data_IF_365747764717
#
_entry.id   IF_365747764717
#
_cell.length_a   1.000
_cell.length_b   1.000
_cell.length_c   1.000
_cell.angle_alpha   90.00
_cell.angle_beta   90.00
_cell.angle_gamma   90.00
#
_symmetry.space_group_name_H-M   'P 1'
#
loop_
_entity.id
_entity.type
_entity.pdbx_description
1 polymer ?
#
# COMPACT_ATOMS: atom_id res chain seq x y z
N UNK A 1 51.97 54.78 33.54
CA UNK A 1 51.92 53.80 34.24
C UNK A 1 50.89 53.29 34.19
N UNK A 2 50.45 51.63 33.93
CA UNK A 2 50.63 50.84 33.87
C UNK A 2 50.03 49.84 33.15
N UNK A 3 50.88 49.16 31.92
CA UNK A 3 50.68 47.63 31.67
C UNK A 3 49.85 46.82 32.06
N UNK A 4 49.57 45.94 31.06
CA UNK A 4 49.23 44.69 30.47
C UNK A 4 47.98 43.18 31.74
N UNK A 5 47.19 42.95 30.87
CA UNK A 5 47.24 41.81 30.30
C UNK A 5 46.02 40.96 29.49
N UNK A 6 46.04 41.03 28.25
CA UNK A 6 45.09 40.75 27.33
C UNK A 6 44.88 38.80 27.81
N UNK A 7 44.10 38.67 27.90
CA UNK A 7 43.46 37.19 27.67
C UNK A 7 42.28 36.87 27.05
N UNK A 8 43.08 36.17 25.44
CA UNK A 8 42.20 35.42 24.17
C UNK A 8 42.05 33.97 24.99
N UNK A 9 41.18 33.46 24.59
CA UNK A 9 41.02 32.40 24.09
C UNK A 9 39.18 32.11 24.16
N UNK A 10 38.47 30.82 23.10
CA UNK A 10 37.92 31.15 22.00
C UNK A 10 36.75 30.45 21.95
N UNK A 11 36.28 30.79 20.70
CA UNK A 11 35.21 30.08 19.50
C UNK A 11 34.66 28.73 20.15
N UNK A 12 32.72 28.73 20.80
CA UNK A 12 31.98 27.85 20.24
C UNK A 12 31.39 27.90 19.05
N UNK A 13 31.63 27.34 18.38
CA UNK A 13 31.12 26.85 17.03
C UNK A 13 29.54 26.22 17.64
N UNK A 14 28.61 26.97 17.36
CA UNK A 14 27.26 26.14 16.65
C UNK A 14 26.70 26.52 15.08
N UNK A 15 27.66 24.81 14.39
CA UNK A 15 27.01 24.98 12.99
C UNK A 15 25.74 24.66 13.18
N UNK A 16 24.79 25.95 13.13
CA UNK A 16 23.36 25.29 12.54
C UNK A 16 23.55 24.46 11.50
N UNK A 17 23.62 23.03 11.85
CA UNK A 17 23.13 22.10 11.30
C UNK A 17 21.65 22.55 10.06
N UNK A 18 21.45 22.59 9.00
CA UNK A 18 20.45 22.39 7.84
C UNK A 18 20.27 21.14 7.84
N UNK A 19 19.39 20.89 9.06
CA UNK A 19 18.72 19.40 8.61
C UNK A 19 17.96 19.57 7.71
N UNK A 20 17.61 18.68 7.25
CA UNK A 20 16.53 18.79 6.24
C UNK A 20 15.26 18.60 6.52
N UNK A 21 14.46 19.58 6.67
CA UNK A 21 13.22 19.49 7.15
C UNK A 21 12.62 18.33 6.64
N UNK A 22 11.32 17.46 7.46
CA UNK A 22 10.86 16.65 6.54
C UNK A 22 10.49 16.89 5.37
N UNK A 23 10.79 16.75 4.18
CA UNK A 23 9.51 16.92 3.05
C UNK A 23 8.59 16.89 3.14
N UNK A 24 7.53 17.62 3.54
CA UNK A 24 6.30 17.67 3.75
C UNK A 24 5.65 17.65 2.61
N UNK A 25 6.10 16.21 1.81
CA UNK A 25 4.89 16.02 0.79
C UNK A 25 4.25 16.85 0.75
N UNK A 26 3.41 17.94 -0.13
CA UNK A 26 2.56 18.65 -0.37
C UNK A 26 1.59 17.60 -0.86
N UNK A 27 0.24 17.42 0.33
CA UNK A 27 -0.80 16.57 -0.15
C UNK A 27 -1.49 17.22 -1.50
N UNK A 28 -0.82 17.30 -2.85
CA UNK A 28 -1.03 17.41 -3.96
C UNK A 28 -2.82 16.76 -3.85
N UNK A 29 -3.77 17.61 -4.56
CA UNK A 29 -5.48 17.33 -4.12
C UNK A 29 -5.38 15.15 -4.89
N UNK A 30 -5.59 14.55 -3.36
CA UNK A 30 -5.25 13.07 -3.89
C UNK A 30 -5.34 12.40 -5.21
N UNK A 31 -4.52 12.65 -5.75
CA UNK A 31 -4.97 11.43 -6.98
C UNK A 31 -4.68 10.02 -6.36
N UNK A 32 -5.80 9.54 -6.14
CA UNK A 32 -5.99 8.34 -5.73
C UNK A 32 -4.95 7.09 -6.22
N UNK A 33 -4.31 6.52 -5.89
CA UNK A 33 -3.41 5.54 -6.51
C UNK A 33 -4.93 4.78 -7.08
N UNK A 34 -4.41 3.71 -8.41
CA UNK A 34 -5.38 3.04 -8.66
C UNK A 34 -4.73 2.37 -9.84
N UNK A 35 -5.12 0.90 -9.75
CA UNK A 35 -4.43 -0.23 -10.49
C UNK A 35 -5.96 -0.83 -11.36
N UNK A 36 -5.71 -1.53 -12.61
CA UNK A 36 -6.43 -1.81 -13.64
C UNK A 36 -7.00 -3.34 -13.04
N UNK A 37 -7.98 -3.60 -12.82
CA UNK A 37 -8.55 -5.19 -12.59
C UNK A 37 -7.90 -6.11 -13.35
N UNK A 38 -8.49 -6.31 -14.37
CA UNK A 38 -7.89 -7.10 -15.45
C UNK A 38 -6.18 -7.61 -15.84
N UNK A 39 -5.36 -6.27 -14.87
CA UNK A 39 -3.81 -6.50 -15.10
C UNK A 39 -3.22 -6.78 -14.14
N UNK A 40 -3.55 -7.88 -13.30
CA UNK A 40 -3.21 -8.26 -12.34
C UNK A 40 -2.32 -9.40 -12.01
N UNK A 41 -0.71 -9.60 -11.75
CA UNK A 41 -0.29 -10.18 -12.13
C UNK A 41 0.08 -11.48 -11.07
N UNK A 42 -0.46 -11.38 -9.60
CA UNK A 42 -0.17 -12.41 -8.96
C UNK A 42 -1.53 -11.53 -7.55
N UNK A 43 -1.88 -12.26 -7.29
CA UNK A 43 -2.40 -12.29 -5.50
C UNK A 43 -1.97 -13.03 -4.56
N UNK A 44 -2.27 -12.84 -3.27
CA UNK A 44 -2.38 -13.73 -1.67
C UNK A 44 -3.27 -13.46 -0.90
N UNK A 45 -4.15 -14.49 -0.92
CA UNK A 45 -4.83 -14.42 0.50
C UNK A 45 -3.77 -14.06 1.53
N UNK A 46 -4.44 -12.80 2.47
CA UNK A 46 -3.69 -12.81 3.27
C UNK A 46 -4.38 -13.57 4.64
N UNK A 47 -4.30 -12.70 5.65
CA UNK A 47 -5.42 -12.91 7.05
C UNK A 47 -6.61 -13.01 6.82
N UNK A 48 -8.12 -13.43 6.89
CA UNK A 48 -9.13 -12.37 6.32
C UNK A 48 -9.02 -11.70 7.76
N UNK A 49 -10.39 -10.55 6.90
CA UNK A 49 -10.25 -10.23 5.47
C UNK A 49 -9.49 -10.21 4.51
N UNK A 50 -8.10 -9.89 4.53
CA UNK A 50 -7.48 -9.13 3.57
C UNK A 50 -7.05 -10.16 2.41
N UNK A 51 -6.65 -9.52 1.41
CA UNK A 51 -5.89 -10.01 0.22
C UNK A 51 -4.98 -9.25 -0.29
N UNK A 52 -4.09 -9.74 -0.66
CA UNK A 52 -2.90 -8.55 -1.25
C UNK A 52 -2.89 -9.03 -2.87
N UNK A 53 -3.20 -7.87 -3.36
CA UNK A 53 -2.90 -7.77 -5.51
C UNK A 53 -1.97 -7.16 -5.62
N UNK A 54 -0.92 -7.62 -6.38
CA UNK A 54 -0.18 -7.44 -7.31
C UNK A 54 -0.10 -6.52 -8.30
N UNK A 55 -0.63 -5.38 -8.71
CA UNK A 55 -0.78 -5.05 -10.17
C UNK A 55 0.40 -5.24 -11.43
N UNK A 56 0.04 -4.70 -12.48
CA UNK A 56 1.33 -4.58 -13.71
C UNK A 56 2.17 -3.97 -13.48
N UNK A 57 1.88 -2.79 -13.11
CA UNK A 57 2.84 -2.06 -12.82
C UNK A 57 4.05 -2.22 -11.35
N UNK A 58 3.46 -3.13 -10.97
CA UNK A 58 4.43 -3.90 -9.30
C UNK A 58 3.81 -3.40 -8.39
N UNK A 59 2.91 -2.32 -7.80
CA UNK A 59 2.65 -1.80 -6.97
C UNK A 59 1.58 -2.79 -6.13
N UNK A 60 1.80 -3.15 -5.31
CA UNK A 60 0.82 -4.23 -4.27
C UNK A 60 -0.26 -3.06 -3.55
N UNK A 61 -1.55 -3.90 -3.86
CA UNK A 61 -2.69 -2.71 -3.02
C UNK A 61 -3.05 -4.33 -1.65
N UNK A 62 -4.05 -3.64 -1.06
CA UNK A 62 -4.30 -4.10 -0.20
C UNK A 62 -5.83 -4.41 -0.19
N UNK A 63 -7.12 -4.95 -0.02
CA UNK A 63 -7.82 -5.66 -0.62
C UNK A 63 -8.56 -6.14 0.71
N UNK A 64 -9.69 -5.82 1.27
CA UNK A 64 -10.71 -6.14 2.10
C UNK A 64 -11.20 -6.38 1.64
N UNK A 65 -12.34 -7.53 2.13
CA UNK A 65 -13.35 -8.62 1.73
C UNK A 65 -14.18 -7.94 3.05
N UNK A 66 -15.58 -7.28 2.38
CA UNK A 66 -16.27 -6.59 3.32
C UNK A 66 -17.44 -7.66 3.75
N UNK A 67 -17.41 -8.56 3.31
CA UNK A 67 -18.80 -9.63 3.54
C UNK A 67 -17.47 -10.97 3.52
N UNK A 68 -18.42 -12.18 4.38
CA UNK A 68 -17.31 -13.42 4.51
C UNK A 68 -17.43 -13.72 2.82
N UNK A 69 -16.16 -14.59 2.92
CA UNK A 69 -15.79 -14.79 0.99
C UNK A 69 -14.65 -16.12 1.03
N UNK A 70 -15.95 -17.21 1.13
CA UNK A 70 -15.65 -18.71 1.53
C UNK A 70 -14.72 -19.14 0.25
N UNK A 71 -13.72 -19.78 1.33
CA UNK A 71 -12.61 -20.28 -0.01
C UNK A 71 -11.87 -19.63 -0.58
N UNK A 72 -11.72 -18.29 -0.04
CA UNK A 72 -10.81 -17.60 -0.59
C UNK A 72 -9.17 -17.72 -0.28
N UNK A 73 -8.44 -18.77 0.93
CA UNK A 73 -7.14 -19.07 0.79
C UNK A 73 -6.97 -20.51 -0.14
N UNK A 74 -8.15 -20.90 -0.28
CA UNK A 74 -7.44 -22.39 -1.11
C UNK A 74 -8.04 -21.70 -2.69
N UNK A 75 -8.23 -20.55 -3.05
CA UNK A 75 -8.41 -19.67 -4.30
C UNK A 75 -7.44 -20.02 -5.15
N UNK A 76 -7.93 -21.03 -6.50
CA UNK A 76 -6.87 -20.81 -7.81
C UNK A 76 -6.71 -19.42 -8.44
N UNK A 77 -7.65 -19.01 -8.26
CA UNK A 77 -7.96 -18.05 -9.26
C UNK A 77 -8.87 -16.90 -8.08
N UNK A 78 -8.79 -15.50 -8.67
CA UNK A 78 -9.79 -14.30 -7.89
C UNK A 78 -9.48 -13.30 -9.34
N UNK A 79 -11.08 -13.44 -9.75
CA UNK A 79 -11.35 -11.77 -10.31
C UNK A 79 -12.10 -10.84 -9.74
N UNK A 80 -11.72 -9.78 -10.30
CA UNK A 80 -12.12 -8.29 -9.55
C UNK A 80 -12.48 -7.86 -10.39
N UNK A 81 -14.41 -7.23 -10.10
CA UNK A 81 -14.88 -6.48 -10.64
C UNK A 81 -15.60 -5.52 -10.09
N UNK A 82 -15.05 -3.92 -10.61
CA UNK A 82 -15.72 -2.88 -10.30
C UNK A 82 -17.18 -2.79 -9.99
N UNK A 83 -17.31 -2.44 -8.69
CA UNK A 83 -18.77 -2.07 -8.49
C UNK A 83 -19.43 -0.53 -8.88
N UNK A 84 -18.49 0.04 -9.42
CA UNK A 84 -19.12 2.17 -9.69
C UNK A 84 -18.08 2.15 -11.24
N UNK A 85 -18.81 3.11 -12.11
CA UNK A 85 -18.37 2.90 -13.25
C UNK A 85 -17.88 1.87 -14.57
N UNK A 86 -18.01 2.09 -15.61
CA UNK A 86 -17.78 1.11 -16.72
C UNK A 86 -16.08 1.26 -17.09
N UNK A 87 -15.19 1.10 -16.49
CA UNK A 87 -13.72 1.69 -16.63
C UNK A 87 -13.17 0.37 -15.61
N UNK A 88 -12.36 -0.85 -16.25
CA UNK A 88 -11.33 -1.75 -15.40
C UNK A 88 -10.40 -1.23 -14.30
N UNK A 89 -10.70 -0.04 -14.14
CA UNK A 89 -9.66 0.99 -12.94
C UNK A 89 -10.52 1.07 -11.61
N UNK A 90 -9.91 0.68 -10.60
CA UNK A 90 -10.21 0.68 -9.39
C UNK A 90 -9.37 1.09 -8.62
N UNK A 91 -9.33 2.29 -7.66
CA UNK A 91 -8.49 2.78 -7.08
C UNK A 91 -8.74 2.58 -5.65
N UNK A 92 -8.10 2.97 -4.96
CA UNK A 92 -7.96 3.44 -2.94
C UNK A 92 -9.54 3.58 -3.10
N UNK A 93 -9.84 3.28 -1.84
CA UNK A 93 -11.23 3.59 -1.12
C UNK A 93 -12.67 2.90 -2.23
N UNK A 94 -12.06 2.26 -3.58
CA UNK A 94 -13.48 1.98 -4.53
C UNK A 94 -13.93 0.59 -3.86
N UNK A 95 -15.33 0.09 -4.02
CA UNK A 95 -15.86 -0.98 -3.49
C UNK A 95 -15.42 -1.58 -5.50
N UNK A 96 -15.30 -3.49 -4.79
CA UNK A 96 -15.51 -4.20 -5.80
C UNK A 96 -16.03 -5.32 -5.50
N UNK A 97 -16.03 -6.48 -6.48
CA UNK A 97 -16.76 -7.73 -6.00
C UNK A 97 -15.40 -8.72 -6.67
N UNK A 98 -15.04 -9.63 -6.05
CA UNK A 98 -14.44 -10.58 -6.43
C UNK A 98 -14.58 -12.25 -6.31
N UNK A 99 -14.70 -12.73 -7.36
CA UNK A 99 -15.09 -13.90 -7.82
C UNK A 99 -13.93 -15.14 -7.28
N UNK A 100 -14.20 -15.69 -6.70
CA UNK A 100 -13.35 -16.82 -6.07
C UNK A 100 -14.00 -18.18 -7.00
N UNK A 101 -13.05 -18.57 -7.20
CA UNK A 101 -12.82 -19.81 -7.98
C UNK A 101 -11.76 -20.71 -7.48
N UNK A 102 -12.19 -22.12 -6.69
CA UNK A 102 -11.72 -22.86 -6.31
C UNK A 102 -11.76 -24.25 -7.21
N UNK A 103 -10.41 -25.49 -7.07
CA UNK A 103 -10.89 -26.12 -8.16
C UNK A 103 -11.82 -27.31 -7.72
N UNK A 104 -12.81 -27.76 -8.08
CA UNK A 104 -13.85 -28.73 -7.75
C UNK A 104 -14.89 -28.53 -7.02
N UNK A 105 -14.74 -26.86 -6.93
CA UNK A 105 -16.11 -26.27 -6.15
C UNK A 105 -16.69 -25.26 -6.72
N UNK A 106 -18.04 -24.91 -6.25
CA UNK A 106 -19.04 -23.50 -6.77
C UNK A 106 -18.34 -22.98 -6.88
N UNK A 107 -18.06 -21.87 -7.78
CA UNK A 107 -17.44 -20.42 -7.84
C UNK A 107 -18.92 -19.40 -6.83
N UNK A 108 -18.22 -18.86 -5.98
CA UNK A 108 -18.87 -17.47 -4.99
C UNK A 108 -18.59 -16.42 -5.26
N UNK A 109 -19.31 -15.55 -5.43
CA UNK A 109 -18.71 -14.03 -5.36
C UNK A 109 -19.21 -13.45 -3.84
N UNK A 110 -18.17 -12.55 -3.88
CA UNK A 110 -18.20 -11.55 -1.90
C UNK A 110 -17.58 -9.76 -2.65
N UNK A 111 -18.22 -9.03 -1.65
CA UNK A 111 -18.07 -7.96 -1.96
C UNK A 111 -16.53 -7.22 -0.75
N UNK A 112 -16.11 -6.50 -1.10
CA UNK A 112 -14.43 -6.07 -1.31
C UNK A 112 -14.75 -4.91 -1.54
N UNK A 113 -13.50 -4.01 -0.69
CA UNK A 113 -12.90 -2.53 -0.85
C UNK A 113 -11.50 -2.57 -1.18
N UNK A 114 -10.74 -1.67 -2.06
CA UNK A 114 -9.47 -1.41 -1.92
C UNK A 114 -9.04 -0.70 -0.57
N UNK A 115 -8.20 -0.63 0.35
CA UNK A 115 -8.12 -0.22 1.61
C UNK A 115 -7.08 0.82 1.05
N UNK A 116 -5.68 0.46 0.51
CA UNK A 116 -4.73 1.03 0.64
C UNK A 116 -3.77 0.42 -0.48
N UNK A 117 -2.62 1.00 -0.88
CA UNK A 117 -1.21 0.76 -1.97
C UNK A 117 -0.89 0.78 -1.00
N UNK A 118 0.51 -0.33 -0.76
CA UNK A 118 1.63 -0.50 -0.28
C UNK A 118 2.99 -0.57 -0.51
N UNK A 119 3.65 0.27 0.36
CA UNK A 119 4.74 0.97 0.20
C UNK A 119 5.98 -0.48 -0.34
N UNK A 120 7.46 -0.02 -0.68
CA UNK A 120 7.61 -1.36 -0.27
C UNK A 120 8.30 -1.94 0.71
N UNK A 121 9.01 -1.36 1.67
CA UNK A 121 9.18 -1.50 3.44
C UNK A 121 8.14 -2.49 3.93
N UNK A 122 6.57 -2.09 3.88
CA UNK A 122 5.23 -2.74 3.87
C UNK A 122 4.95 -4.19 3.18
N UNK A 123 5.62 -3.85 2.21
CA UNK A 123 5.59 -5.67 1.12
C UNK A 123 6.18 -6.32 2.26
N UNK A 124 7.53 -6.00 1.99
CA UNK A 124 8.93 -6.31 2.83
C UNK A 124 8.77 -6.88 4.32
N UNK A 125 7.61 -6.26 4.93
CA UNK A 125 7.33 -5.86 6.33
C UNK A 125 6.08 -7.35 6.26
N UNK A 126 5.01 -8.15 5.24
CA UNK A 126 4.20 -8.89 5.28
C UNK A 126 4.94 -10.19 5.39
N UNK A 127 4.49 -11.63 5.93
CA UNK A 127 5.01 -12.50 6.23
C UNK A 127 5.03 -13.23 4.92
N UNK A 128 5.99 -13.90 4.42
CA UNK A 128 6.37 -14.97 3.52
C UNK A 128 5.41 -15.14 2.49
N UNK A 129 4.32 -16.17 3.27
CA UNK A 129 3.10 -16.36 2.37
C UNK A 129 2.19 -15.76 2.19
N UNK A 130 2.08 -14.09 2.58
CA UNK A 130 0.98 -13.07 1.77
C UNK A 130 2.31 -12.18 1.59
N UNK A 131 2.85 -12.43 1.22
CA UNK A 131 3.50 -11.66 -0.07
C UNK A 131 3.36 -12.04 -1.59
N UNK A 132 2.43 -11.24 -2.37
CA UNK A 132 2.49 -11.82 -3.75
C UNK A 132 3.50 -11.52 -5.42
#
# INVERSE_FOLDING_TARGET
MIRIAALSLPILMLAAACAPGPDMVMADGTQRACFMSDRIINFRAGQSPSIYVKALGGDVFEVQTTSYCSGIESANTLAFTPLVGSSTRTCVSDSLSVDVAVAGASSNRCRARVVRQLSAEEVAALPSRYRP
#
